data_IF_702626494979
#
_entry.id   IF_702626494979
#
_cell.length_a   1.000
_cell.length_b   1.000
_cell.length_c   1.000
_cell.angle_alpha   90.00
_cell.angle_beta   90.00
_cell.angle_gamma   90.00
#
_symmetry.space_group_name_H-M   'P 1'
#
loop_
_entity.id
_entity.type
_entity.pdbx_description
1 polymer ?
#
# COMPACT_ATOMS: atom_id res chain seq x y z
N UNK A 1 23.33 46.19 -41.58
CA UNK A 1 23.77 45.30 -40.92
C UNK A 1 22.68 44.67 -40.03
N UNK A 2 22.21 43.25 -40.45
CA UNK A 2 21.28 43.15 -38.91
C UNK A 2 22.49 42.00 -38.07
N UNK A 3 21.96 42.41 -36.42
CA UNK A 3 22.45 41.84 -35.75
C UNK A 3 21.14 40.45 -35.43
N UNK A 4 21.75 39.07 -35.86
CA UNK A 4 21.43 37.97 -35.20
C UNK A 4 21.61 37.52 -33.96
N UNK A 5 20.61 37.47 -33.15
CA UNK A 5 20.46 36.75 -31.94
C UNK A 5 20.10 35.22 -32.09
N UNK A 6 21.12 34.55 -31.63
CA UNK A 6 21.01 32.83 -31.89
C UNK A 6 19.21 32.54 -31.06
N UNK A 7 18.43 31.84 -31.67
CA UNK A 7 17.73 31.03 -30.72
C UNK A 7 18.16 29.60 -30.04
N UNK A 8 17.78 29.66 -28.90
CA UNK A 8 17.95 28.39 -28.43
C UNK A 8 16.99 28.44 -27.12
N UNK A 9 16.44 27.47 -26.41
CA UNK A 9 16.53 25.91 -26.38
C UNK A 9 15.14 25.56 -26.15
N UNK A 10 14.69 24.44 -27.01
CA UNK A 10 13.88 23.83 -26.66
C UNK A 10 13.34 23.20 -25.14
N UNK A 11 12.08 24.16 -24.98
CA UNK A 11 11.25 22.74 -23.71
C UNK A 11 11.00 21.20 -24.26
N UNK A 12 11.99 20.86 -24.08
CA UNK A 12 12.07 18.93 -24.52
C UNK A 12 10.78 18.68 -23.45
N UNK A 13 9.37 19.01 -23.99
CA UNK A 13 8.30 17.86 -23.38
C UNK A 13 8.68 16.99 -23.52
N UNK A 14 9.64 15.69 -23.67
CA UNK A 14 9.90 14.54 -23.77
C UNK A 14 8.93 13.76 -22.81
N UNK A 15 8.60 13.00 -22.87
CA UNK A 15 7.20 12.08 -21.53
C UNK A 15 8.74 11.91 -21.36
N UNK A 16 9.08 11.83 -19.73
CA UNK A 16 10.00 11.08 -19.05
C UNK A 16 9.87 9.37 -18.98
N UNK A 17 10.76 8.76 -19.31
CA UNK A 17 10.77 7.54 -19.41
C UNK A 17 9.77 6.84 -17.85
N UNK A 18 9.40 6.18 -17.93
CA UNK A 18 8.76 5.45 -16.66
C UNK A 18 10.20 4.55 -15.88
N UNK A 19 10.49 5.00 -15.31
CA UNK A 19 11.46 4.77 -14.08
C UNK A 19 11.18 3.07 -14.23
N UNK A 20 12.90 3.10 -14.52
CA UNK A 20 13.14 1.42 -14.39
C UNK A 20 11.94 0.50 -13.62
N UNK A 21 11.35 -0.75 -13.43
CA UNK A 21 11.29 -1.45 -12.62
C UNK A 21 9.58 -1.42 -12.41
N UNK A 22 9.10 -2.33 -11.30
CA UNK A 22 7.58 -2.71 -11.31
C UNK A 22 6.53 -1.68 -10.84
N UNK A 23 5.53 -2.06 -11.86
CA UNK A 23 4.02 -0.53 -11.35
C UNK A 23 3.49 -1.63 -9.80
N UNK A 24 3.01 -0.85 -9.11
CA UNK A 24 2.29 -1.20 -7.17
C UNK A 24 0.99 -0.67 -7.68
N UNK A 25 0.40 -1.05 -7.21
CA UNK A 25 -1.24 -0.72 -6.20
C UNK A 25 -1.06 -1.14 -4.91
N UNK A 26 -2.33 -0.13 -4.70
CA UNK A 26 -2.54 -0.27 -2.70
C UNK A 26 -4.19 -0.86 -2.95
N UNK A 27 -4.54 -1.48 -1.66
CA UNK A 27 -5.65 -1.40 -0.78
C UNK A 27 -5.42 -1.54 0.71
N UNK A 28 -6.13 -0.21 0.90
CA UNK A 28 -5.53 0.23 2.67
C UNK A 28 -6.65 -0.21 3.49
N UNK A 29 -6.87 -0.21 4.22
CA UNK A 29 -7.79 0.06 5.54
C UNK A 29 -7.41 0.62 6.50
N UNK A 30 -7.15 0.36 7.78
CA UNK A 30 -6.71 0.92 9.17
C UNK A 30 -5.98 2.14 8.71
N UNK A 31 -4.58 2.21 8.04
CA UNK A 31 -3.85 2.94 7.50
C UNK A 31 -4.48 4.39 7.26
N UNK A 32 -5.79 4.09 6.30
CA UNK A 32 -6.32 5.51 5.88
C UNK A 32 -5.69 6.70 5.09
N UNK A 33 -4.84 5.96 4.27
CA UNK A 33 -4.44 7.12 3.43
C UNK A 33 -2.72 6.60 3.63
N UNK A 34 -2.44 6.47 4.54
CA UNK A 34 -0.62 6.55 5.06
C UNK A 34 -0.12 5.82 3.70
N UNK A 35 -0.43 4.42 3.52
CA UNK A 35 0.29 3.32 2.50
C UNK A 35 0.51 4.04 0.80
N UNK A 36 -0.95 4.63 0.66
CA UNK A 36 -0.86 5.39 -0.81
C UNK A 36 0.30 6.58 -1.03
N UNK A 37 0.23 6.96 0.30
CA UNK A 37 0.76 8.43 0.96
C UNK A 37 2.14 7.84 0.71
N UNK A 38 2.44 7.05 1.35
CA UNK A 38 4.14 6.69 1.28
C UNK A 38 4.62 5.85 0.30
N UNK A 39 4.03 4.85 -0.98
CA UNK A 39 3.87 4.43 -1.90
C UNK A 39 4.31 5.73 -2.93
N UNK A 40 3.29 6.78 -2.77
CA UNK A 40 3.50 7.43 -4.13
C UNK A 40 4.57 8.06 -4.24
N UNK A 41 5.22 9.24 -2.82
CA UNK A 41 6.75 9.41 -2.74
C UNK A 41 7.81 8.86 -3.03
N UNK A 42 7.83 7.22 -2.43
CA UNK A 42 8.50 6.00 -2.61
C UNK A 42 8.83 5.57 -4.00
N UNK A 43 7.79 5.03 -4.95
CA UNK A 43 7.71 5.18 -6.20
C UNK A 43 7.54 5.92 -7.02
N UNK A 44 6.80 7.02 -6.80
CA UNK A 44 6.82 7.87 -7.95
C UNK A 44 5.67 7.10 -9.03
N UNK A 45 5.67 7.77 -10.12
CA UNK A 45 5.23 7.16 -11.34
C UNK A 45 4.80 5.47 -11.01
N UNK A 46 5.52 5.01 -10.92
CA UNK A 46 5.33 3.54 -10.78
C UNK A 46 4.06 2.75 -9.58
N UNK A 47 3.75 4.04 -9.01
CA UNK A 47 2.64 3.55 -8.30
C UNK A 47 1.29 4.31 -9.20
N UNK A 48 0.25 3.05 -9.32
CA UNK A 48 -0.77 3.23 -9.96
C UNK A 48 -2.28 3.82 -9.67
N UNK A 49 -1.95 3.41 -8.15
CA UNK A 49 -3.45 4.44 -7.22
C UNK A 49 -3.47 3.54 -6.40
N UNK A 50 -4.20 4.22 -5.41
CA UNK A 50 -4.61 3.25 -4.14
C UNK A 50 -5.85 3.14 -3.66
N UNK A 51 -6.71 2.54 -3.30
CA UNK A 51 -8.19 2.27 -2.88
C UNK A 51 -8.17 2.75 -1.26
N UNK A 52 -8.62 3.36 -0.32
CA UNK A 52 -9.24 3.23 1.08
C UNK A 52 -10.16 2.79 1.45
N UNK A 53 -10.05 1.19 1.00
CA UNK A 53 -11.33 0.16 1.48
C UNK A 53 -11.84 0.14 3.09
N UNK A 54 -11.93 0.85 3.94
CA UNK A 54 -12.28 1.07 5.44
C UNK A 54 -13.35 0.28 5.48
N UNK A 55 -14.69 0.40 4.73
CA UNK A 55 -15.99 -0.69 5.44
C UNK A 55 -15.55 -2.16 4.51
N UNK A 56 -16.42 -2.96 5.38
CA UNK A 56 -16.52 -3.96 4.42
C UNK A 56 -16.77 -4.22 3.13
N UNK A 57 -17.79 -3.23 2.75
CA UNK A 57 -18.30 -2.90 1.81
C UNK A 57 -17.73 -2.71 0.91
N UNK A 58 -16.19 -1.37 0.62
CA UNK A 58 -15.84 -0.69 0.35
C UNK A 58 -14.59 -2.11 -0.60
N UNK A 59 -14.08 -2.61 0.64
CA UNK A 59 -13.43 -3.96 0.53
C UNK A 59 -13.86 -5.43 -0.62
N UNK A 60 -15.44 -5.51 -0.52
CA UNK A 60 -16.00 -5.98 -1.77
C UNK A 60 -16.45 -5.63 -3.10
N UNK A 61 -16.80 -4.62 -2.98
CA UNK A 61 -17.40 -3.75 -4.30
C UNK A 61 -15.66 -3.15 -4.93
N UNK A 62 -14.81 -3.06 -4.34
CA UNK A 62 -14.10 -2.15 -4.73
C UNK A 62 -12.60 -2.83 -5.06
N UNK A 63 -12.42 -3.90 -3.89
CA UNK A 63 -11.41 -4.74 -4.17
C UNK A 63 -11.88 -6.41 -4.49
N UNK A 64 -12.85 -6.15 -4.84
CA UNK A 64 -13.55 -7.87 -4.67
C UNK A 64 -12.63 -9.18 -3.82
N UNK A 65 -12.83 -8.61 -2.30
CA UNK A 65 -12.76 -9.31 -1.49
C UNK A 65 -14.08 -10.39 -1.82
N UNK A 66 -14.02 -11.62 -1.17
CA UNK A 66 -15.36 -12.42 -1.50
C UNK A 66 -16.11 -12.13 0.00
N UNK A 67 -17.31 -11.96 -0.28
CA UNK A 67 -17.82 -11.54 1.32
C UNK A 67 -18.27 -12.37 2.21
N UNK A 68 -17.98 -13.68 1.70
CA UNK A 68 -18.14 -15.43 3.29
C UNK A 68 -17.01 -15.11 3.53
N UNK A 69 -15.69 -14.54 2.63
CA UNK A 69 -14.57 -14.87 3.49
C UNK A 69 -14.20 -13.93 4.75
N UNK A 70 -15.02 -12.66 4.49
CA UNK A 70 -15.22 -11.58 5.20
C UNK A 70 -15.75 -12.35 6.72
N UNK A 71 -17.15 -12.76 6.66
CA UNK A 71 -17.93 -13.79 7.35
C UNK A 71 -16.76 -14.47 8.37
N UNK A 72 -16.08 -15.46 7.39
CA UNK A 72 -15.47 -16.48 8.29
C UNK A 72 -13.98 -16.32 8.89
N UNK A 73 -13.28 -15.48 8.26
CA UNK A 73 -12.31 -15.21 8.40
C UNK A 73 -12.12 -13.85 9.54
N UNK A 74 -12.93 -12.84 9.38
CA UNK A 74 -13.16 -11.41 9.70
C UNK A 74 -12.38 -10.83 8.90
N UNK A 75 -12.86 -9.30 8.80
CA UNK A 75 -12.22 -8.13 7.96
C UNK A 75 -10.76 -7.96 8.13
N UNK A 76 -10.10 -8.47 9.40
CA UNK A 76 -8.65 -8.31 9.43
C UNK A 76 -8.06 -9.34 9.68
N UNK A 77 -7.71 -10.04 8.70
CA UNK A 77 -7.29 -11.59 8.46
C UNK A 77 -5.89 -12.07 7.65
N UNK A 78 -5.38 -12.90 7.42
CA UNK A 78 -4.36 -13.12 6.35
C UNK A 78 -4.94 -13.06 4.94
N UNK A 79 -6.15 -13.63 5.00
CA UNK A 79 -6.64 -13.90 3.86
C UNK A 79 -7.36 -12.92 2.88
N UNK A 80 -8.16 -11.86 4.05
CA UNK A 80 -8.69 -10.43 3.41
C UNK A 80 -7.50 -9.52 2.82
N UNK A 81 -6.74 -9.63 3.66
CA UNK A 81 -5.28 -9.02 2.92
C UNK A 81 -4.95 -9.31 1.67
N UNK A 82 -4.41 -10.58 1.84
CA UNK A 82 -4.49 -11.12 0.72
C UNK A 82 -5.13 -11.19 -0.61
N UNK A 83 -6.28 -11.62 -0.13
CA UNK A 83 -7.33 -10.53 -1.11
C UNK A 83 -7.85 -9.49 -1.93
N UNK A 84 -7.35 -8.37 -0.51
CA UNK A 84 -7.14 -7.04 -1.16
C UNK A 84 -5.85 -6.49 -1.83
N UNK A 85 -5.20 -6.94 -1.61
CA UNK A 85 -3.59 -7.26 -2.47
C UNK A 85 -4.18 -7.49 -3.78
N UNK A 86 -4.33 -8.68 -3.92
CA UNK A 86 -4.92 -9.10 -6.00
C UNK A 86 -6.21 -8.58 -6.09
N UNK A 87 -6.70 -8.16 -5.33
CA UNK A 87 -7.64 -6.53 -5.79
C UNK A 87 -6.96 -5.50 -6.17
N UNK A 88 -6.52 -4.61 -5.71
CA UNK A 88 -5.78 -3.77 -5.91
C UNK A 88 -4.86 -3.58 -7.12
N UNK A 89 -3.93 -5.16 -7.58
CA UNK A 89 -3.37 -5.25 -8.76
C UNK A 89 -4.32 -5.18 -9.61
N UNK A 90 -5.39 -6.15 -9.44
CA UNK A 90 -6.41 -6.11 -10.53
C UNK A 90 -7.03 -4.91 -11.43
N UNK A 91 -7.64 -4.24 -9.73
CA UNK A 91 -8.19 -3.04 -10.24
C UNK A 91 -7.38 -1.78 -11.48
N UNK A 92 -6.10 -1.81 -10.65
CA UNK A 92 -5.66 -1.00 -11.16
C UNK A 92 -4.37 -1.59 -12.33
N UNK A 93 -4.47 -2.62 -12.73
CA UNK A 93 -3.81 -3.13 -14.05
C UNK A 93 -2.16 -3.23 -13.36
N UNK A 94 -1.50 -2.99 -12.33
CA UNK A 94 -0.30 -3.09 -11.71
C UNK A 94 0.15 -4.71 -11.47
N UNK A 95 1.66 -4.54 -11.83
CA UNK A 95 2.33 -5.83 -11.51
C UNK A 95 2.08 -6.68 -10.28
N UNK A 96 2.22 -5.85 -9.20
CA UNK A 96 2.13 -5.49 -7.99
C UNK A 96 0.80 -5.18 -7.10
N UNK A 97 0.68 -5.82 -6.45
CA UNK A 97 -0.86 -5.21 -5.30
C UNK A 97 -0.41 -5.04 -4.12
N UNK A 98 -0.26 -4.49 -3.12
CA UNK A 98 0.03 -4.53 -1.33
C UNK A 98 -1.56 -4.27 -0.96
N UNK A 99 -1.64 -4.35 0.22
CA UNK A 99 -3.02 -4.38 0.83
C UNK A 99 -2.78 -4.36 2.56
N UNK A 100 -3.13 -3.89 3.18
CA UNK A 100 -3.41 -3.84 4.49
C UNK A 100 -4.87 -3.41 4.93
N UNK A 101 -4.85 -4.80 6.20
CA UNK A 101 -6.18 -4.49 7.18
C UNK A 101 -6.01 -4.22 8.56
N UNK A 102 -6.56 -3.41 9.20
CA UNK A 102 -6.04 -3.79 10.75
C UNK A 102 -6.69 -2.85 11.56
N UNK A 103 -6.23 -2.98 12.65
CA UNK A 103 -6.66 -2.22 13.86
C UNK A 103 -6.25 -1.06 14.46
N UNK A 104 -6.09 0.15 13.78
CA UNK A 104 -5.11 1.65 14.38
C UNK A 104 -5.92 1.63 15.69
N UNK A 105 -6.78 1.51 16.40
CA UNK A 105 -7.50 2.20 17.37
C UNK A 105 -8.23 3.30 17.26
N UNK A 106 -9.07 4.03 18.80
CA UNK A 106 -8.38 3.97 19.82
C UNK A 106 -8.58 2.84 20.60
N UNK A 107 -9.55 2.45 20.02
CA UNK A 107 -10.80 0.67 20.48
C UNK A 107 -10.62 0.18 19.18
N UNK A 108 -11.09 -0.97 19.97
CA UNK A 108 -11.61 -2.76 19.37
C UNK A 108 -12.80 -2.42 18.57
N UNK A 109 -12.86 -3.02 17.59
CA UNK A 109 -14.23 -3.42 17.28
C UNK A 109 -14.96 -3.93 18.11
N UNK A 110 -16.16 -3.36 17.90
CA UNK A 110 -17.66 -4.29 18.68
C UNK A 110 -17.80 -5.61 19.24
N UNK A 111 -17.62 -6.26 17.99
CA UNK A 111 -17.69 -7.16 17.44
C UNK A 111 -15.88 -8.17 17.45
N UNK A 112 -14.99 -7.73 17.60
CA UNK A 112 -13.54 -8.24 17.83
C UNK A 112 -12.89 -7.79 19.01
N UNK A 113 -12.27 -9.38 19.03
CA UNK A 113 -11.39 -9.14 20.30
C UNK A 113 -9.94 -9.22 20.42
N UNK A 114 -10.19 -8.60 19.03
CA UNK A 114 -8.26 -8.43 18.14
C UNK A 114 -8.25 -6.73 18.99
N UNK A 115 -6.74 -7.14 19.25
CA UNK A 115 -6.38 -6.07 19.79
C UNK A 115 -6.14 -4.57 19.03
N UNK A 116 -5.84 -3.23 19.57
CA UNK A 116 -5.33 -2.49 18.75
C UNK A 116 -3.96 -2.27 18.47
N UNK A 117 -3.38 -2.20 16.88
CA UNK A 117 -2.29 -2.11 16.79
C UNK A 117 -1.65 -3.57 16.02
N UNK A 118 -2.84 -4.18 15.89
CA UNK A 118 -2.68 -5.58 14.72
C UNK A 118 -2.77 -5.16 13.52
N UNK A 119 -2.30 -5.51 12.64
CA UNK A 119 -2.77 -5.70 11.41
C UNK A 119 -2.73 -7.01 10.67
N UNK A 120 -2.81 -7.35 9.53
CA UNK A 120 -2.54 -8.00 8.31
C UNK A 120 -1.81 -7.28 7.20
N UNK A 121 -0.49 -7.39 6.34
CA UNK A 121 -0.23 -6.33 5.52
C UNK A 121 0.21 -7.85 4.73
N UNK A 122 -0.04 -7.39 3.10
CA UNK A 122 0.35 -8.64 2.29
C UNK A 122 0.58 -7.52 0.65
N UNK A 123 1.73 -8.60 0.05
CA UNK A 123 1.90 -8.20 -1.34
C UNK A 123 0.95 -9.66 -2.52
N UNK A 124 0.91 -9.51 -3.48
CA UNK A 124 0.47 -10.11 -4.52
C UNK A 124 1.38 -9.89 -6.35
N UNK A 125 2.05 -10.47 -6.44
CA UNK A 125 2.73 -10.67 -7.84
C UNK A 125 2.99 -11.56 -8.18
N UNK A 126 3.96 -12.09 -8.78
CA UNK A 126 4.94 -13.10 -8.90
C UNK A 126 4.77 -14.21 -7.73
N UNK A 127 5.48 -13.73 -6.72
CA UNK A 127 4.76 -14.21 -5.46
C UNK A 127 3.82 -13.33 -4.28
N UNK A 128 3.34 -14.25 -3.62
CA UNK A 128 2.33 -13.82 -2.19
C UNK A 128 3.21 -14.17 -0.86
N UNK A 129 3.10 -13.20 -0.20
CA UNK A 129 3.48 -12.95 0.66
C UNK A 129 2.07 -12.23 2.04
N UNK A 130 2.38 -12.79 3.29
CA UNK A 130 1.53 -12.19 4.24
C UNK A 130 2.36 -11.95 5.40
N UNK A 131 2.31 -10.23 6.09
CA UNK A 131 3.14 -10.37 7.71
C UNK A 131 1.87 -10.03 8.64
N UNK A 132 1.93 -10.82 9.77
CA UNK A 132 1.25 -9.77 10.82
C UNK A 132 1.99 -8.78 11.19
N UNK A 133 1.69 -7.58 11.48
CA UNK A 133 2.15 -6.80 12.43
C UNK A 133 1.56 -5.91 13.56
N UNK A 134 2.42 -6.47 14.93
CA UNK A 134 1.76 -5.91 16.41
C UNK A 134 2.59 -4.87 16.67
N UNK A 135 1.98 -3.63 16.95
CA UNK A 135 2.76 -2.28 17.33
C UNK A 135 2.96 -2.23 19.02
N UNK A 136 1.82 -2.68 19.50
CA UNK A 136 1.83 -2.86 20.69
C UNK A 136 1.26 -1.23 21.32
N UNK A 137 1.00 -0.45 20.36
CA UNK A 137 0.63 1.13 20.70
C UNK A 137 -0.87 1.27 20.59
N UNK A 138 -1.47 2.15 21.60
CA UNK A 138 -2.55 2.31 21.35
C UNK A 138 -2.82 3.32 20.67
N UNK A 139 -1.89 4.26 19.88
CA UNK A 139 -1.82 4.96 19.43
C UNK A 139 -1.84 5.60 17.89
N UNK A 140 -3.29 5.44 17.54
CA UNK A 140 -3.77 5.63 16.23
C UNK A 140 -2.45 5.81 15.23
N UNK A 141 -2.83 7.05 15.43
CA UNK A 141 -1.34 7.99 14.35
C UNK A 141 0.16 7.10 14.19
N UNK A 142 0.63 6.45 14.96
CA UNK A 142 1.64 5.35 15.17
C UNK A 142 1.05 4.00 14.16
N UNK A 143 0.25 3.68 14.93
CA UNK A 143 -0.13 2.25 14.49
C UNK A 143 -0.42 2.26 12.71
N UNK A 144 -1.45 3.25 12.04
CA UNK A 144 -0.93 3.83 10.29
C UNK A 144 0.21 3.78 10.00
N UNK A 145 0.99 4.46 10.48
CA UNK A 145 2.40 4.77 10.04
C UNK A 145 3.21 3.31 10.22
N UNK A 146 3.07 2.12 11.01
CA UNK A 146 3.80 1.15 11.00
C UNK A 146 3.01 0.34 10.07
N UNK A 147 1.98 0.31 10.24
CA UNK A 147 1.05 -0.86 9.07
C UNK A 147 1.53 -0.42 7.78
N UNK A 148 1.83 1.06 7.22
CA UNK A 148 2.06 1.33 6.01
C UNK A 148 3.27 0.89 5.66
N UNK A 149 4.57 1.21 6.56
CA UNK A 149 5.90 1.06 6.45
C UNK A 149 6.19 -0.66 6.54
N UNK A 150 5.43 -1.55 7.26
CA UNK A 150 4.97 -2.93 7.40
C UNK A 150 4.73 -3.16 5.84
N UNK A 151 3.82 -2.70 5.28
CA UNK A 151 3.69 -3.52 3.65
C UNK A 151 4.58 -2.76 2.80
N UNK A 152 5.12 -1.47 2.81
CA UNK A 152 6.41 -1.12 1.80
C UNK A 152 7.48 -2.47 2.34
N UNK A 153 7.72 -2.97 3.62
CA UNK A 153 9.11 -3.37 3.90
C UNK A 153 8.67 -4.48 3.27
N UNK A 154 7.81 -5.32 3.38
CA UNK A 154 7.74 -6.64 2.77
C UNK A 154 7.47 -6.77 1.32
N UNK A 155 6.99 -5.43 0.52
CA UNK A 155 7.01 -5.37 -1.20
C UNK A 155 8.49 -5.49 -0.93
N UNK A 156 9.55 -4.52 -0.50
CA UNK A 156 10.75 -4.73 -1.04
C UNK A 156 11.35 -5.96 -0.52
N UNK A 157 11.51 -6.54 0.76
CA UNK A 157 11.97 -7.76 0.72
C UNK A 157 11.25 -8.88 -0.14
N UNK A 158 10.51 -8.63 -0.99
CA UNK A 158 10.00 -9.24 -2.21
C UNK A 158 10.94 -9.39 -2.86
N UNK A 159 11.07 -7.88 -3.89
CA UNK A 159 12.06 -7.75 -4.55
C UNK A 159 13.30 -8.17 -4.55
N UNK A 160 14.04 -8.39 -2.94
CA UNK A 160 15.47 -8.67 -2.91
C UNK A 160 16.50 -7.33 -2.82
N UNK A 161 15.28 -6.41 -2.53
CA UNK A 161 15.62 -4.92 -1.78
C UNK A 161 15.72 -4.88 -0.61
N UNK A 162 15.03 -5.31 0.64
CA UNK A 162 14.99 -4.99 2.14
C UNK A 162 16.15 -4.82 2.67
N UNK A 163 16.87 -3.79 3.12
CA UNK A 163 18.01 -3.75 4.34
C UNK A 163 16.34 -2.56 5.46
N UNK A 164 16.62 -3.62 6.48
CA UNK A 164 15.24 -2.90 7.40
C UNK A 164 16.03 -1.79 8.51
N UNK A 165 17.42 -1.74 7.84
CA UNK A 165 17.86 0.11 8.94
C UNK A 165 17.30 1.42 7.66
N UNK A 166 17.09 1.00 6.46
CA UNK A 166 16.65 2.14 5.54
C UNK A 166 15.32 2.61 5.91
N UNK A 167 14.64 1.73 6.30
CA UNK A 167 13.15 2.07 7.13
C UNK A 167 12.88 3.04 8.04
N UNK A 168 13.84 2.91 9.27
CA UNK A 168 14.03 4.22 10.48
C UNK A 168 14.33 5.56 10.45
N UNK A 169 15.10 5.69 9.03
CA UNK A 169 15.54 7.13 8.95
C UNK A 169 15.01 8.03 8.90
N UNK A 170 14.10 9.08 9.71
CA UNK A 170 13.39 9.93 8.94
C UNK A 170 14.17 10.82 7.86
N UNK A 171 13.59 11.01 6.85
CA UNK A 171 13.56 12.10 6.04
C UNK A 171 12.99 13.11 6.26
#
# INVERSE_FOLDING_TARGET
MPGNLPRNSSTSNRPTRPEPGPTVAAGEGACGGELARLLSRRLGRRFKGGVVAYSNVAKVELLGVPPDLIETAGAVSPEVALAMARGARRFFGAEWGLAETGIAGPQTGRRSAKPVGLAWVAVSGPVERVLEVRTGSGRRSLNRRAFARAALGLLLAVWGEFNPEEAEKPG
#
